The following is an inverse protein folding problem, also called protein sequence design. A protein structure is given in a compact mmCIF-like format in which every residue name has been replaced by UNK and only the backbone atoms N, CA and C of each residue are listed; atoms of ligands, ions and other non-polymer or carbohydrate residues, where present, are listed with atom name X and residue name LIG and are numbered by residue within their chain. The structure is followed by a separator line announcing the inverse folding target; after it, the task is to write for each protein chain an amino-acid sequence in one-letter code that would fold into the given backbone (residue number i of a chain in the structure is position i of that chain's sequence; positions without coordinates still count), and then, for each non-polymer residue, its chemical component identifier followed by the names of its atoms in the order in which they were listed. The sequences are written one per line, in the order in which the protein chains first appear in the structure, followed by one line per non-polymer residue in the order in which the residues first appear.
data_IF_932325557158
#
_entry.id   IF_932325557158
#
_cell.length_a   1.000
_cell.length_b   1.000
_cell.length_c   1.000
_cell.angle_alpha   90.00
_cell.angle_beta   90.00
_cell.angle_gamma   90.00
#
_symmetry.space_group_name_H-M   'P 1'
#
loop_
_entity.id
_entity.type
_entity.pdbx_description
1 polymer ?
#
# COMPACT_ATOMS: atom_id res chain seq x y z
N UNK A 1 -18.03 25.22 -6.72
CA UNK A 1 -17.37 24.30 -6.13
C UNK A 1 -15.76 23.58 -7.00
N UNK A 2 -14.64 24.37 -6.48
CA UNK A 2 -13.30 23.83 -7.49
C UNK A 2 -13.55 22.24 -7.10
N UNK A 3 -13.35 21.75 -8.27
CA UNK A 3 -12.87 20.19 -8.22
C UNK A 3 -11.53 20.06 -7.57
N UNK A 4 -11.61 19.00 -6.34
CA UNK A 4 -10.10 19.15 -5.41
C UNK A 4 -9.73 17.91 -6.80
N UNK A 5 -8.40 18.47 -7.20
CA UNK A 5 -7.40 17.55 -8.11
C UNK A 5 -6.71 17.10 -7.12
N UNK A 6 -7.32 15.77 -7.07
CA UNK A 6 -7.01 14.58 -6.65
C UNK A 6 -5.62 13.82 -7.74
N UNK A 7 -4.62 13.84 -6.75
CA UNK A 7 -3.70 12.96 -7.67
C UNK A 7 -3.29 11.02 -6.81
N UNK A 8 -3.84 9.82 -7.84
CA UNK A 8 -3.72 8.78 -6.95
C UNK A 8 -2.67 8.38 -6.44
N UNK A 9 -2.40 7.90 -5.26
CA UNK A 9 -0.84 7.52 -4.57
C UNK A 9 -1.10 6.61 -4.20
N UNK A 10 -0.66 4.98 -4.59
CA UNK A 10 0.00 3.57 -3.50
C UNK A 10 0.43 4.10 -2.35
N UNK A 11 -0.56 3.29 -0.80
CA UNK A 11 0.13 3.59 0.21
C UNK A 11 1.22 2.74 0.62
N UNK A 12 2.39 2.54 -0.68
CA UNK A 12 3.60 1.48 -0.11
C UNK A 12 4.64 2.28 1.11
N UNK A 13 4.19 3.43 1.74
CA UNK A 13 4.76 4.01 3.11
C UNK A 13 4.52 3.09 3.83
N UNK A 14 3.41 3.03 4.28
CA UNK A 14 2.40 2.43 4.86
C UNK A 14 1.38 1.00 4.86
N UNK A 15 2.14 0.27 4.60
CA UNK A 15 1.39 -1.23 4.33
C UNK A 15 0.53 -1.52 4.93
N UNK A 16 -0.90 -1.31 4.70
CA UNK A 16 -2.15 -1.83 5.30
C UNK A 16 -2.22 -2.81 6.76
N UNK A 17 -1.22 -3.68 6.37
CA UNK A 17 -1.00 -4.81 7.40
C UNK A 17 -0.54 -4.62 8.46
N UNK A 18 0.52 -3.13 8.08
CA UNK A 18 2.10 -3.29 9.13
C UNK A 18 3.19 -3.76 8.72
N UNK A 19 3.70 -2.83 8.26
CA UNK A 19 5.49 -3.38 7.82
C UNK A 19 6.17 -4.90 9.25
N UNK A 20 5.73 -4.80 10.12
CA UNK A 20 5.72 -6.27 11.11
C UNK A 20 5.09 -7.40 10.58
N UNK A 21 3.89 -6.80 10.25
CA UNK A 21 2.49 -8.39 9.51
C UNK A 21 3.23 -8.72 8.27
N UNK A 22 3.70 -7.81 7.54
CA UNK A 22 4.22 -8.14 6.46
C UNK A 22 5.41 -8.70 6.36
N UNK A 23 6.45 -8.09 7.12
CA UNK A 23 7.70 -9.17 7.47
C UNK A 23 7.32 -10.70 8.04
N UNK A 24 6.96 -10.96 9.46
CA UNK A 24 6.37 -11.67 9.81
C UNK A 24 6.26 -12.80 8.65
N UNK A 25 5.02 -12.13 7.59
CA UNK A 25 4.40 -13.38 6.70
C UNK A 25 5.82 -13.74 5.70
N UNK A 26 6.29 -13.10 5.57
CA UNK A 26 7.69 -13.24 4.72
C UNK A 26 8.47 -14.59 5.17
N UNK A 27 8.46 -14.06 6.37
CA UNK A 27 9.61 -15.06 7.37
C UNK A 27 9.06 -16.06 7.28
N UNK A 28 7.91 -16.30 7.67
CA UNK A 28 7.04 -17.41 8.06
C UNK A 28 6.75 -18.28 6.93
N UNK A 29 6.09 -17.91 5.87
CA UNK A 29 5.88 -18.76 4.77
C UNK A 29 6.00 -17.69 3.46
N UNK A 30 7.79 -17.55 3.46
CA UNK A 30 8.09 -16.83 2.42
C UNK A 30 7.89 -17.23 0.67
N UNK A 31 7.25 -18.72 0.51
CA UNK A 31 6.55 -19.14 -0.52
C UNK A 31 5.17 -18.64 -0.75
N UNK A 32 4.38 -18.46 -0.09
CA UNK A 32 3.14 -17.82 -0.22
C UNK A 32 3.34 -16.43 -0.18
N UNK A 33 4.00 -15.78 0.07
CA UNK A 33 4.67 -14.00 0.01
C UNK A 33 5.03 -13.61 -1.14
N UNK A 34 5.84 -14.59 -1.73
CA UNK A 34 6.29 -14.18 -2.90
C UNK A 34 5.36 -14.37 -3.59
N UNK A 35 4.29 -15.59 -3.74
CA UNK A 35 3.51 -16.13 -4.83
C UNK A 35 2.54 -14.52 -4.54
N UNK A 36 2.31 -14.07 -3.31
CA UNK A 36 1.05 -12.87 -3.55
C UNK A 36 1.61 -11.93 -4.08
N UNK A 37 2.80 -11.64 -3.82
CA UNK A 37 3.33 -10.34 -4.07
C UNK A 37 3.47 -10.05 -5.81
N UNK A 38 3.74 -11.50 -6.27
CA UNK A 38 3.66 -11.88 -7.69
C UNK A 38 2.49 -11.63 -8.27
N UNK A 39 1.22 -12.27 -8.01
CA UNK A 39 -0.11 -12.34 -8.37
C UNK A 39 -1.04 -11.67 -7.93
N UNK A 40 -0.76 -11.09 -6.78
CA UNK A 40 -2.17 -10.26 -6.12
C UNK A 40 -1.76 -8.68 -5.89
N UNK A 41 -2.41 -7.82 -6.79
CA UNK A 41 -2.22 -6.70 -7.28
C UNK A 41 -2.81 -5.94 -5.46
N UNK A 42 -3.78 -6.69 -5.29
CA UNK A 42 -4.56 -5.50 -4.06
C UNK A 42 -3.28 -5.80 -2.92
N UNK A 43 -2.69 -7.23 -2.52
CA UNK A 43 -1.72 -7.09 -1.68
C UNK A 43 -0.30 -6.84 -1.86
N UNK A 44 0.25 -6.49 -3.21
CA UNK A 44 1.64 -5.90 -3.56
C UNK A 44 1.51 -4.80 -3.73
N UNK A 45 0.59 -3.65 -4.08
CA UNK A 45 -0.04 -2.41 -4.24
C UNK A 45 -0.28 -1.86 -2.82
N UNK A 46 -1.21 -2.03 -2.02
CA UNK A 46 -1.83 -1.95 -0.52
C UNK A 46 -1.53 -2.69 0.76
N UNK A 47 -1.83 -3.65 0.23
CA UNK A 47 -1.85 -4.78 1.88
C UNK A 47 -0.24 -4.79 2.32
N UNK A 48 0.56 -5.09 1.57
CA UNK A 48 2.30 -5.58 1.70
C UNK A 48 3.05 -4.41 0.14
N UNK A 49 2.81 -3.77 0.22
CA UNK A 49 3.53 -3.05 -0.84
C UNK A 49 5.21 -2.64 -0.35
N UNK A 50 5.43 -1.89 0.63
CA UNK A 50 6.92 -1.92 0.78
C UNK A 50 7.53 -3.11 1.01
N UNK A 51 6.90 -4.06 1.49
CA UNK A 51 7.59 -5.38 1.97
C UNK A 51 7.99 -6.55 0.58
N UNK A 52 7.34 -6.24 -0.55
CA UNK A 52 7.10 -6.94 -1.65
C UNK A 52 7.93 -6.41 -2.84
N UNK A 53 7.88 -4.61 -2.84
CA UNK A 53 9.50 -4.19 -3.72
C UNK A 53 10.40 -4.52 -2.97
N UNK A 54 10.87 -4.15 -1.47
CA UNK A 54 11.99 -4.46 -0.89
C UNK A 54 12.27 -6.06 -0.99
N UNK A 55 11.55 -7.24 -0.78
CA UNK A 55 11.75 -8.61 -1.41
C UNK A 55 12.23 -8.54 -2.86
N UNK A 56 11.54 -8.00 -3.86
CA UNK A 56 11.64 -8.51 -5.03
C UNK A 56 13.23 -7.73 -5.55
N UNK A 57 13.85 -6.08 -5.28
CA UNK A 57 14.94 -5.37 -5.01
C UNK A 57 15.99 -6.62 -4.53
N UNK A 58 15.26 -7.09 -3.38
CA UNK A 58 16.75 -8.26 -2.82
C UNK A 58 16.92 -9.40 -3.94
N UNK A 59 16.14 -9.78 -4.47
CA UNK A 59 16.34 -11.67 -5.14
C UNK A 59 16.27 -11.38 -6.60
N UNK A 60 16.31 -9.98 -6.66
CA UNK A 60 16.52 -9.82 -8.20
C UNK A 60 15.71 -10.13 -8.97
N UNK A 61 14.13 -10.29 -8.37
CA UNK A 61 13.12 -10.81 -9.90
C UNK A 61 12.35 -10.16 -10.76
N UNK A 62 12.64 -10.84 -11.92
CA UNK A 62 12.57 -10.12 -12.43
C UNK A 62 11.12 -9.18 -13.09
N UNK A 63 11.30 -7.78 -14.06
CA UNK A 63 10.37 -7.34 -14.23
C UNK A 63 8.88 -8.42 -14.57
N UNK A 64 9.06 -9.31 -15.66
CA UNK A 64 8.27 -10.07 -16.41
C UNK A 64 7.38 -10.43 -14.95
N UNK A 65 8.27 -11.23 -13.91
CA UNK A 65 7.76 -11.79 -13.14
C UNK A 65 7.19 -10.78 -12.34
N UNK A 66 7.54 -9.49 -11.92
CA UNK A 66 6.95 -8.65 -11.26
C UNK A 66 6.08 -8.30 -11.54
N UNK A 67 5.27 -8.40 -12.42
CA UNK A 67 4.37 -7.21 -13.37
C UNK A 67 3.27 -6.56 -12.38
N UNK A 68 2.87 -7.23 -11.06
CA UNK A 68 1.96 -6.86 -10.28
C UNK A 68 2.09 -5.62 -9.61
N UNK A 69 3.67 -4.86 -9.41
CA UNK A 69 4.12 -4.01 -9.11
C UNK A 69 4.38 -2.87 -9.96
N UNK A 70 4.45 -3.78 -11.34
CA UNK A 70 5.01 -2.08 -12.41
C UNK A 70 3.49 -1.73 -12.92
N UNK A 71 2.88 -2.41 -12.86
CA UNK A 71 1.60 -2.09 -13.73
C UNK A 71 0.08 -2.47 -12.97
N UNK A 72 -1.09 -1.41 -13.98
CA UNK A 72 -2.29 -2.06 -13.06
C UNK A 72 -2.63 -2.99 -13.61
N UNK A 73 -3.73 -3.74 -12.61
CA UNK A 73 -4.44 -5.16 -12.59
C UNK A 73 -5.09 -5.13 -14.31
N UNK A 74 -4.70 -6.26 -14.78
CA UNK A 74 -5.43 -6.43 -16.30
C UNK A 74 -6.60 -6.67 -16.27
N UNK A 75 -7.31 -6.43 -15.12
CA UNK A 75 -8.84 -6.23 -15.38
C UNK A 75 -9.20 -5.37 -14.03
N UNK A 76 -8.99 -4.14 -14.60
CA UNK A 76 -8.68 -3.07 -13.82
C UNK A 76 -10.02 -2.02 -14.07
N UNK A 77 -10.86 -1.87 -13.11
CA UNK A 77 -12.55 -1.12 -13.08
C UNK A 77 -13.10 -1.34 -11.61
N UNK A 78 -14.24 -0.06 -12.16
CA UNK A 78 -14.67 0.31 -10.61
C UNK A 78 -15.71 -0.71 -10.39
N UNK A 79 -16.03 -1.41 -9.27
CA UNK A 79 -16.89 -2.25 -8.60
C UNK A 79 -18.29 -1.45 -8.46
N UNK A 80 -18.69 -0.05 -8.42
CA UNK A 80 -20.03 0.45 -8.26
C UNK A 80 -19.75 1.16 -9.63
N UNK A 81 -21.54 1.77 -9.95
CA UNK A 81 -21.86 2.02 -10.91
C UNK A 81 -20.98 3.67 -11.26
N UNK A 82 -20.98 4.02 -12.55
CA UNK A 82 -20.37 5.06 -12.87
C UNK A 82 -20.90 6.55 -12.21
N UNK A 83 -22.15 6.56 -12.24
CA UNK A 83 -22.87 7.38 -11.61
C UNK A 83 -22.91 7.57 -10.09
N UNK A 84 -22.23 6.67 -9.42
CA UNK A 84 -22.01 6.39 -7.98
C UNK A 84 -20.35 6.85 -7.93
N UNK A 85 -19.20 6.33 -8.72
CA UNK A 85 -17.95 6.60 -8.72
C UNK A 85 -17.79 8.29 -8.72
N UNK A 86 -18.59 8.38 -9.72
CA UNK A 86 -18.90 10.33 -9.72
C UNK A 86 -18.41 10.76 -8.94
N UNK A 87 -20.06 10.71 -8.35
CA UNK A 87 -20.16 11.38 -6.81
C UNK A 87 -18.81 10.98 -5.85
N UNK A 88 -18.64 9.50 -5.66
CA UNK A 88 -17.59 9.31 -5.08
C UNK A 88 -16.29 10.52 -5.08
N UNK A 89 -15.87 10.71 -6.52
CA UNK A 89 -14.80 11.28 -6.87
C UNK A 89 -14.94 12.34 -6.40
N UNK A 90 -16.12 13.50 -6.93
CA UNK A 90 -16.24 14.45 -6.58
C UNK A 90 -16.38 14.84 -4.92
N UNK A 91 -17.01 14.53 -4.02
CA UNK A 91 -17.40 14.35 -2.73
C UNK A 91 -16.90 13.37 -1.99
N UNK A 92 -16.86 12.30 -2.03
CA UNK A 92 -16.18 11.49 -1.10
C UNK A 92 -17.47 10.49 -0.59
N UNK A 93 -17.24 9.97 0.72
CA UNK A 93 -18.17 9.20 1.14
C UNK A 93 -18.00 9.13 2.92
N UNK A 94 -18.33 10.36 3.32
CA UNK A 94 -18.01 10.21 5.28
C UNK A 94 -16.44 10.60 4.87
N UNK A 95 -16.21 9.73 5.89
CA UNK A 95 -14.24 10.03 5.89
C UNK A 95 -13.79 9.42 4.78
N UNK A 96 -14.24 8.61 3.78
CA UNK A 96 -13.83 8.31 2.77
C UNK A 96 -13.83 8.99 1.38
N UNK A 97 -12.48 9.51 0.87
CA UNK A 97 -12.51 9.74 -0.69
C UNK A 97 -11.71 9.28 -1.39
N UNK A 98 -11.37 9.42 -2.92
CA UNK A 98 -10.72 8.76 -3.51
C UNK A 98 -8.73 8.54 -3.09
N UNK A 99 -8.68 9.54 -2.29
CA UNK A 99 -7.13 9.92 -1.17
C UNK A 99 -7.16 8.32 -0.26
N UNK A 100 -8.05 7.98 0.32
CA UNK A 100 -7.86 6.82 0.74
C UNK A 100 -8.32 5.38 0.14
N UNK A 101 -6.38 5.36 -0.68
CA UNK A 101 -6.28 4.32 -1.40
C UNK A 101 -6.89 2.71 -1.36
N UNK A 102 -6.84 2.62 -0.09
CA UNK A 102 -7.34 0.89 0.76
C UNK A 102 -9.11 0.89 0.07
N UNK A 103 -9.63 1.88 0.27
CA UNK A 103 -10.78 2.56 0.01
C UNK A 103 -11.51 2.58 -1.63
N UNK A 104 -10.63 3.76 -2.01
CA UNK A 104 -10.79 3.73 -3.19
C UNK A 104 -10.57 2.47 -4.32
N UNK A 105 -9.66 2.08 -4.28
CA UNK A 105 -9.47 0.59 -4.92
C UNK A 105 -10.36 -0.29 -4.68
N UNK A 106 -11.38 -0.14 -3.77
CA UNK A 106 -12.28 -1.20 -3.68
C UNK A 106 -13.54 -1.29 -4.43
N UNK A 107 -13.67 0.10 -4.49
CA UNK A 107 -15.06 0.82 -4.58
C UNK A 107 -15.02 1.77 -5.51
N UNK A 108 -14.08 2.38 -6.20
CA UNK A 108 -13.62 3.34 -7.64
C UNK A 108 -12.72 3.06 -8.03
N UNK A 109 -12.09 2.17 -8.00
CA UNK A 109 -10.70 1.69 -8.55
C UNK A 109 -10.89 2.78 -9.81
N UNK A 110 -11.00 2.30 -10.86
CA UNK A 110 -11.18 3.05 -12.11
C UNK A 110 -11.13 5.06 -12.20
N UNK A 111 -12.80 4.99 -11.46
CA UNK A 111 -12.84 6.72 -11.45
C UNK A 111 -11.68 7.44 -10.60
N UNK A 112 -11.32 6.68 -9.69
CA UNK A 112 -9.93 7.49 -9.06
C UNK A 112 -8.75 7.47 -9.36
N UNK A 113 -8.47 6.86 -10.56
CA UNK A 113 -7.30 6.42 -11.11
C UNK A 113 -6.19 5.82 -10.58
N UNK A 114 -6.55 4.59 -10.19
CA UNK A 114 -5.69 3.51 -9.92
C UNK A 114 -5.63 2.53 -10.86
N UNK A 115 -6.52 2.86 -11.99
CA UNK A 115 -6.04 1.74 -12.91
C UNK A 115 -4.94 2.47 -14.21
N UNK A 116 -4.34 3.08 -13.80
CA UNK A 116 -2.57 3.97 -14.29
C UNK A 116 -1.11 2.85 -14.55
N UNK A 117 -0.92 2.91 -15.25
CA UNK A 117 0.21 1.78 -15.00
C UNK A 117 1.52 2.64 -14.81
N UNK A 118 1.47 4.23 -14.76
CA UNK A 118 2.88 4.96 -14.35
C UNK A 118 2.51 4.98 -13.11
N UNK A 119 1.45 4.92 -12.32
CA UNK A 119 0.82 4.81 -10.59
C UNK A 119 2.30 3.56 -10.40
N UNK A 120 2.26 2.46 -10.61
CA UNK A 120 3.06 1.21 -10.75
C UNK A 120 4.42 1.48 -10.70
N UNK A 121 4.79 2.31 -11.85
CA UNK A 121 5.74 2.79 -12.10
C UNK A 121 6.90 2.53 -10.32
N UNK A 122 8.15 2.29 -10.72
CA UNK A 122 9.26 2.60 -9.41
C UNK A 122 9.28 3.97 -8.86
N UNK A 123 9.63 5.10 -10.08
CA UNK A 123 9.80 6.42 -10.19
C UNK A 123 8.69 7.36 -9.52
N UNK A 124 7.33 6.75 -9.82
CA UNK A 124 6.55 7.16 -8.98
C UNK A 124 5.85 6.64 -8.15
N UNK A 125 6.01 5.42 -7.47
CA UNK A 125 5.51 4.84 -6.36
C UNK A 125 6.64 5.78 -5.17
N UNK A 126 5.58 6.13 -4.19
CA UNK A 126 6.02 7.26 -2.90
C UNK A 126 7.23 6.62 -2.44
N UNK A 127 8.08 7.25 -2.40
CA UNK A 127 9.51 6.82 -1.56
C UNK A 127 9.20 5.93 -0.81
N UNK A 128 9.40 5.05 -0.72
CA UNK A 128 9.75 4.15 0.55
C UNK A 128 9.97 4.69 2.12
N UNK A 129 8.89 4.66 2.59
CA UNK A 129 8.78 5.73 4.13
C UNK A 129 10.40 5.95 4.44
N UNK A 130 11.00 6.70 4.38
CA UNK A 130 12.71 7.05 4.97
C UNK A 130 12.66 6.53 6.52
N UNK A 131 13.56 5.92 6.94
CA UNK A 131 13.62 5.42 8.06
C UNK A 131 13.48 6.35 9.35
N UNK A 132 13.36 7.49 8.96
CA UNK A 132 12.65 8.60 9.88
C UNK A 132 12.00 7.89 10.75
N UNK A 133 11.00 7.03 10.90
CA UNK A 133 10.75 6.77 12.05
C UNK A 133 11.45 5.94 13.07
N UNK A 134 12.94 6.38 12.93
CA UNK A 134 12.93 5.88 14.05
C UNK A 134 12.37 6.20 15.53
N UNK A 135 12.00 5.54 16.49
CA UNK A 135 11.36 5.97 17.88
C UNK A 135 12.46 7.06 18.05
N UNK A 136 12.31 7.86 18.82
CA UNK A 136 13.15 8.95 19.48
C UNK A 136 13.93 8.50 20.33
N UNK A 137 15.13 8.29 20.14
CA UNK A 137 16.20 7.72 20.73
C UNK A 137 16.24 8.89 22.33
N UNK A 138 15.15 7.99 23.04
CA UNK A 138 14.98 8.95 24.64
C UNK A 138 16.27 8.24 24.77
N UNK A 139 17.69 9.10 25.12
CA UNK A 139 18.74 9.24 25.30
C UNK A 139 18.68 9.86 26.53
N UNK A 140 18.43 9.56 27.57
CA UNK A 140 19.28 10.03 28.99
C UNK A 140 18.06 9.45 29.81
N UNK A 141 18.90 9.11 31.33
CA UNK A 141 18.31 8.22 31.79
C UNK A 141 18.11 8.46 32.87
N UNK A 142 16.47 7.99 33.71
CA UNK A 142 16.26 7.98 35.33
C UNK A 142 15.36 6.96 34.87
N UNK A 143 15.90 5.62 35.62
CA UNK A 143 15.02 4.49 36.31
C UNK A 143 13.90 4.88 36.88
N UNK A 144 12.90 4.32 36.55
CA UNK A 144 11.45 3.95 36.66
C UNK A 144 11.53 2.38 36.36
N UNK A 145 11.45 1.20 37.23
CA UNK A 145 10.82 0.02 37.93
C UNK A 145 9.51 0.25 36.79
N UNK A 146 8.91 -0.81 36.40
CA UNK A 146 8.08 -1.79 36.49
C UNK A 146 7.83 -2.61 36.05
N UNK A 147 7.58 -3.76 36.46
CA UNK A 147 7.32 -5.07 35.64
C UNK A 147 6.70 -5.62 34.49
N UNK A 148 6.58 -6.36 34.30
CA UNK A 148 5.67 -7.34 33.19
C UNK A 148 5.93 -8.70 34.11
N UNK A 149 4.54 -8.80 35.01
CA UNK A 149 4.86 -10.68 35.34
C UNK A 149 2.84 -10.44 35.29
N UNK A 150 2.99 -12.30 34.69
CA UNK A 150 1.51 -13.36 35.08
C UNK A 150 1.16 -13.10 36.17
N UNK A 151 -0.17 -12.96 36.26
CA UNK A 151 -1.28 -14.02 36.64
C UNK A 151 -2.76 -13.70 35.70
#
# INVERSE_FOLDING_TARGET
MPATIYTAQLPCCRDRFGEQACQSLRKTQPAFFEKRCLTDHDFSSIDCCGECRKYIERNKISSENSRSLQKAPSLCKDKHSIAFCRRFKDAGLGKYSCSDAEFAVRVCRHSCGYCNDELYLAKNAPAMCSDSHKPATLVNGTNLYWQFGRQ
#
